data_IF_367902764887
#
_entry.id   IF_367902764887
#
_cell.length_a   1.000
_cell.length_b   1.000
_cell.length_c   1.000
_cell.angle_alpha   90.00
_cell.angle_beta   90.00
_cell.angle_gamma   90.00
#
_symmetry.space_group_name_H-M   'P 1'
#
loop_
_entity.id
_entity.type
_entity.pdbx_description
1 polymer ?
#
# COMPACT_ATOMS: atom_id res chain seq x y z
N UNK A 1 -24.00 -5.38 52.37
CA UNK A 1 -23.90 -6.55 51.92
C UNK A 1 -22.78 -7.12 53.51
N UNK A 2 -23.18 -7.21 54.64
CA UNK A 2 -22.18 -7.67 55.28
C UNK A 2 -22.23 -8.26 56.90
N UNK A 3 -23.33 -9.12 56.60
CA UNK A 3 -23.99 -10.03 57.53
C UNK A 3 -24.63 -11.41 57.15
N UNK A 4 -23.79 -12.14 56.19
CA UNK A 4 -24.26 -13.22 55.95
C UNK A 4 -22.82 -14.78 55.39
N UNK A 5 -22.38 -14.49 56.28
CA UNK A 5 -21.55 -15.72 56.21
C UNK A 5 -20.77 -16.45 57.89
N UNK A 6 -21.15 -16.00 58.54
CA UNK A 6 -21.57 -16.83 59.85
C UNK A 6 -22.46 -17.61 60.36
N UNK A 7 -23.03 -18.59 59.82
CA UNK A 7 -23.88 -19.72 60.17
C UNK A 7 -24.16 -21.11 59.28
N UNK A 8 -22.69 -21.32 59.24
CA UNK A 8 -22.94 -22.71 58.74
C UNK A 8 -21.03 -23.29 59.70
N UNK A 9 -21.72 -24.45 60.26
CA UNK A 9 -20.24 -25.19 60.96
C UNK A 9 -20.33 -24.87 62.39
N UNK A 10 -20.68 -25.01 63.28
CA UNK A 10 -20.84 -25.51 64.80
C UNK A 10 -21.37 -26.42 65.46
N UNK A 11 -21.87 -27.42 65.11
CA UNK A 11 -22.60 -28.82 65.24
C UNK A 11 -22.10 -29.66 65.57
N UNK A 12 -20.75 -29.93 66.59
CA UNK A 12 -20.09 -31.05 66.69
C UNK A 12 -20.04 -30.95 69.01
N UNK A 13 -20.97 -31.90 69.32
CA UNK A 13 -20.89 -32.61 70.45
C UNK A 13 -19.28 -33.30 70.88
N UNK A 14 -19.52 -33.24 72.27
CA UNK A 14 -17.97 -33.71 72.76
C UNK A 14 -18.04 -35.03 71.77
N UNK A 15 -16.58 -34.72 71.10
CA UNK A 15 -15.50 -36.05 70.40
C UNK A 15 -14.48 -35.39 71.23
N UNK A 16 -13.92 -36.70 72.60
CA UNK A 16 -12.80 -36.37 73.37
C UNK A 16 -11.82 -36.52 71.74
N UNK A 17 -11.48 -35.74 70.95
CA UNK A 17 -10.87 -35.54 70.56
C UNK A 17 -9.28 -36.06 70.87
N UNK A 18 -8.69 -36.69 70.43
CA UNK A 18 -7.32 -37.32 70.78
C UNK A 18 -6.21 -35.73 70.57
N UNK A 19 -5.33 -35.87 71.22
CA UNK A 19 -4.26 -35.09 71.01
C UNK A 19 -3.74 -35.05 69.61
N UNK A 20 -3.64 -36.02 69.13
CA UNK A 20 -3.08 -35.71 67.65
C UNK A 20 -3.96 -35.31 67.14
N UNK A 21 -5.31 -35.07 66.61
CA UNK A 21 -6.11 -34.07 65.43
C UNK A 21 -5.85 -32.81 66.12
N UNK A 22 -5.78 -32.20 67.40
CA UNK A 22 -5.30 -30.52 67.65
C UNK A 22 -3.73 -30.82 66.76
N UNK A 23 -2.98 -31.44 67.11
CA UNK A 23 -1.71 -30.86 66.66
C UNK A 23 -1.89 -30.52 65.13
N UNK A 24 -2.91 -32.01 64.59
CA UNK A 24 -3.07 -31.81 62.73
C UNK A 24 -3.62 -30.65 62.45
N UNK A 25 -4.43 -30.21 63.43
CA UNK A 25 -5.16 -28.94 63.13
C UNK A 25 -4.65 -27.69 63.21
N UNK A 26 -3.55 -27.23 64.08
CA UNK A 26 -2.32 -26.52 64.30
C UNK A 26 -1.18 -26.60 63.07
N UNK A 27 -0.83 -28.01 62.66
CA UNK A 27 -0.03 -28.20 61.45
C UNK A 27 -0.40 -27.24 60.50
N UNK A 28 -1.96 -27.53 59.82
CA UNK A 28 -2.70 -26.97 58.95
C UNK A 28 -2.76 -25.72 58.98
N UNK A 29 -3.14 -25.15 60.19
CA UNK A 29 -3.29 -23.84 59.73
C UNK A 29 -1.85 -22.70 60.28
N UNK A 30 -1.01 -23.42 60.39
CA UNK A 30 0.58 -23.09 60.47
C UNK A 30 1.11 -23.19 58.94
N UNK A 31 0.62 -24.01 57.89
CA UNK A 31 0.78 -23.91 56.89
C UNK A 31 0.13 -23.19 55.93
N UNK A 32 -1.05 -22.83 56.05
CA UNK A 32 -1.99 -22.02 55.66
C UNK A 32 -1.41 -20.43 55.67
N UNK A 33 -0.88 -19.93 57.05
CA UNK A 33 -0.67 -19.05 57.26
C UNK A 33 1.01 -18.51 56.57
N UNK A 34 1.45 -19.93 56.30
CA UNK A 34 2.72 -19.46 56.17
C UNK A 34 2.57 -19.15 54.02
N UNK A 35 1.65 -19.19 53.31
CA UNK A 35 1.39 -20.14 52.37
C UNK A 35 0.31 -18.28 52.01
N UNK A 36 -0.50 -17.67 52.91
CA UNK A 36 -1.29 -16.31 52.50
C UNK A 36 0.04 -15.07 53.20
N UNK A 37 1.13 -15.46 53.92
CA UNK A 37 2.45 -14.85 53.93
C UNK A 37 2.99 -14.32 53.48
N UNK A 38 3.55 -15.88 52.33
CA UNK A 38 4.18 -15.63 51.24
C UNK A 38 3.38 -15.50 50.41
N UNK A 39 2.26 -15.12 49.59
CA UNK A 39 1.47 -14.48 48.87
C UNK A 39 1.37 -13.13 48.85
N UNK A 40 0.88 -12.58 50.49
CA UNK A 40 1.08 -11.90 50.52
C UNK A 40 2.31 -10.67 50.95
N UNK A 41 3.45 -11.50 50.99
CA UNK A 41 4.90 -10.59 51.45
C UNK A 41 5.33 -10.29 49.39
N UNK A 42 5.00 -11.76 48.29
CA UNK A 42 4.85 -11.73 47.53
C UNK A 42 4.41 -10.57 46.71
N UNK A 43 2.89 -10.32 46.79
CA UNK A 43 2.05 -9.69 46.21
C UNK A 43 2.08 -7.97 46.67
N UNK A 44 3.26 -7.48 48.15
CA UNK A 44 3.70 -6.43 48.36
C UNK A 44 4.87 -5.94 47.53
N UNK A 45 5.74 -7.09 47.45
CA UNK A 45 7.37 -6.78 46.88
C UNK A 45 6.67 -7.04 45.00
N UNK A 46 5.58 -6.71 45.08
CA UNK A 46 5.37 -6.81 42.87
C UNK A 46 4.36 -5.23 43.21
N UNK A 47 3.69 -5.14 44.50
CA UNK A 47 3.41 -3.63 44.81
C UNK A 47 4.14 -2.70 44.74
N UNK A 48 5.44 -3.13 45.52
CA UNK A 48 6.58 -1.98 45.79
C UNK A 48 7.71 -1.65 43.83
N UNK A 49 7.41 -2.84 43.62
CA UNK A 49 7.79 -2.80 41.81
C UNK A 49 7.69 -2.18 41.41
N UNK A 50 5.95 -1.70 41.22
CA UNK A 50 5.23 -0.79 40.48
C UNK A 50 5.78 0.56 41.02
N UNK A 51 5.65 0.74 42.34
CA UNK A 51 5.78 2.67 42.82
C UNK A 51 7.07 2.55 42.84
N UNK A 52 8.01 1.76 42.42
CA UNK A 52 9.59 2.06 42.42
C UNK A 52 9.63 2.93 40.97
N UNK A 53 9.24 1.86 39.59
CA UNK A 53 8.94 2.33 38.46
C UNK A 53 8.35 3.76 38.15
N UNK A 54 7.54 4.35 39.01
CA UNK A 54 7.00 5.41 38.69
C UNK A 54 7.55 6.58 38.49
N UNK A 55 8.53 6.91 39.14
CA UNK A 55 9.98 8.23 39.46
C UNK A 55 10.09 8.30 37.92
N UNK A 56 10.87 6.99 37.25
CA UNK A 56 11.65 6.40 36.00
C UNK A 56 11.09 7.41 34.90
N UNK A 57 9.41 7.43 34.89
CA UNK A 57 8.91 8.12 33.97
C UNK A 57 9.17 10.36 34.23
N UNK A 58 9.14 10.69 34.93
CA UNK A 58 9.60 11.97 35.16
C UNK A 58 11.41 12.16 35.30
N UNK A 59 12.10 11.02 35.55
CA UNK A 59 13.43 11.41 35.32
C UNK A 59 13.95 10.71 33.79
N UNK A 60 13.15 10.14 32.77
CA UNK A 60 13.60 9.96 31.80
C UNK A 60 14.75 10.57 30.27
N UNK A 61 14.26 11.75 30.46
CA UNK A 61 15.01 12.86 29.72
C UNK A 61 16.21 12.96 30.68
N UNK A 62 16.51 12.90 31.46
CA UNK A 62 18.31 13.24 32.26
C UNK A 62 18.92 12.15 32.18
N UNK A 63 18.04 10.83 32.11
CA UNK A 63 18.90 9.63 32.49
C UNK A 63 18.55 8.37 31.54
N UNK A 64 18.13 8.75 30.25
CA UNK A 64 17.90 7.78 29.01
C UNK A 64 18.68 7.20 29.01
N UNK A 65 20.24 7.42 28.69
CA UNK A 65 21.76 6.78 28.00
C UNK A 65 21.54 5.00 29.07
N UNK A 66 21.91 6.11 30.70
CA UNK A 66 21.70 4.93 31.52
C UNK A 66 20.86 4.27 31.53
N UNK A 67 19.58 4.52 31.58
CA UNK A 67 18.55 3.91 31.54
C UNK A 67 18.43 2.50 30.30
N UNK A 68 19.14 3.05 29.46
CA UNK A 68 18.51 2.27 27.99
C UNK A 68 19.92 1.56 28.54
N UNK A 69 21.15 1.42 28.91
CA UNK A 69 22.22 0.29 28.87
C UNK A 69 21.60 -0.17 29.97
N UNK A 70 21.10 -0.25 31.29
CA UNK A 70 20.74 -0.65 31.88
C UNK A 70 19.81 -1.70 32.13
N UNK A 71 18.45 -1.43 31.15
CA UNK A 71 18.12 -2.31 30.71
C UNK A 71 18.06 -3.20 29.51
N UNK A 72 19.14 -2.80 28.69
CA UNK A 72 19.45 -3.85 27.63
C UNK A 72 20.86 -4.83 28.82
N UNK A 73 21.05 -4.66 29.37
CA UNK A 73 21.75 -5.14 29.87
C UNK A 73 20.92 -6.69 31.02
N UNK A 74 20.05 -5.96 31.24
CA UNK A 74 18.91 -7.16 32.22
C UNK A 74 18.61 -7.59 31.32
N UNK A 75 17.82 -7.64 30.02
CA UNK A 75 17.22 -8.25 29.22
C UNK A 75 18.29 -8.79 28.57
N UNK A 76 19.32 -9.13 28.31
CA UNK A 76 20.55 -10.13 27.97
C UNK A 76 20.60 -10.71 28.94
N UNK A 77 21.07 -10.49 30.18
CA UNK A 77 20.35 -12.07 31.04
C UNK A 77 19.83 -12.62 31.47
N UNK A 78 18.42 -12.12 30.89
CA UNK A 78 16.91 -12.85 30.82
C UNK A 78 16.37 -12.28 32.20
N UNK A 79 16.64 -11.22 32.79
CA UNK A 79 16.00 -11.12 34.02
C UNK A 79 14.87 -10.44 33.74
N UNK A 80 13.31 -11.08 34.25
CA UNK A 80 12.03 -10.52 34.31
C UNK A 80 11.90 -8.64 34.46
N UNK A 81 13.08 -8.65 35.51
CA UNK A 81 12.63 -7.04 35.71
C UNK A 81 13.22 -6.42 34.28
N UNK A 82 14.19 -6.44 33.59
CA UNK A 82 14.71 -6.09 32.54
C UNK A 82 13.12 -6.05 31.44
N UNK A 83 12.67 -6.88 31.17
CA UNK A 83 11.58 -7.47 30.83
C UNK A 83 10.52 -5.64 31.00
N UNK A 84 10.04 -5.57 32.75
CA UNK A 84 9.23 -4.92 33.34
C UNK A 84 9.66 -3.54 32.74
N UNK A 85 10.75 -3.18 32.95
CA UNK A 85 11.65 -1.36 32.72
C UNK A 85 11.06 -1.21 31.35
N UNK A 86 11.65 -2.31 30.14
CA UNK A 86 11.52 -2.32 28.88
C UNK A 86 9.96 -1.79 28.50
N UNK A 87 9.05 -2.53 29.24
CA UNK A 87 7.33 -2.39 29.08
C UNK A 87 7.18 -1.01 29.38
N UNK A 88 7.83 -0.42 30.63
CA UNK A 88 7.36 0.68 31.08
C UNK A 88 7.60 1.86 30.38
N UNK A 89 9.20 1.74 30.21
CA UNK A 89 10.00 2.36 29.17
C UNK A 89 8.69 3.30 28.38
N UNK A 90 8.55 1.92 27.51
CA UNK A 90 7.56 1.89 26.35
C UNK A 90 6.23 2.95 26.51
N UNK A 91 5.79 2.71 27.45
CA UNK A 91 4.21 3.40 27.91
C UNK A 91 4.82 4.90 28.54
N UNK A 92 5.93 5.00 29.17
CA UNK A 92 6.11 6.42 30.16
C UNK A 92 6.68 7.73 28.79
N UNK A 93 7.63 7.03 28.23
CA UNK A 93 8.40 8.33 27.56
C UNK A 93 7.34 8.18 26.02
N UNK A 94 8.18 9.53 25.85
CA UNK A 94 7.65 10.14 24.52
C UNK A 94 8.12 9.81 23.15
N UNK A 95 7.53 8.96 22.25
CA UNK A 95 8.04 8.54 21.46
C UNK A 95 9.16 8.72 20.37
N UNK A 96 9.37 10.45 20.08
CA UNK A 96 10.88 10.63 19.92
C UNK A 96 12.16 10.51 20.68
N UNK A 97 11.82 10.60 21.94
CA UNK A 97 12.47 10.52 22.66
C UNK A 97 13.43 8.95 22.92
N UNK A 98 12.18 8.04 22.94
CA UNK A 98 12.54 6.30 22.68
C UNK A 98 13.72 6.47 21.46
N UNK A 99 12.55 6.45 20.54
CA UNK A 99 14.03 5.78 19.06
C UNK A 99 15.07 6.06 19.06
N UNK A 100 15.07 8.43 18.79
CA UNK A 100 16.29 8.79 19.05
C UNK A 100 17.30 7.78 19.60
N UNK A 101 17.06 7.75 20.83
CA UNK A 101 17.95 6.91 22.01
C UNK A 101 18.08 5.56 21.62
N UNK A 102 17.29 4.84 21.31
CA UNK A 102 17.04 3.46 21.38
C UNK A 102 17.49 2.97 20.59
N UNK A 103 17.76 3.14 19.68
CA UNK A 103 18.58 2.81 18.48
C UNK A 103 19.88 1.87 18.53
N UNK A 104 20.72 2.36 19.59
CA UNK A 104 21.49 1.97 19.94
C UNK A 104 21.24 0.31 21.11
N UNK A 105 19.85 0.33 21.41
CA UNK A 105 19.63 -0.86 21.74
C UNK A 105 18.18 -2.11 21.50
N UNK A 106 18.77 -2.35 20.64
CA UNK A 106 17.58 -2.79 19.81
C UNK A 106 16.73 -3.70 20.57
N UNK A 107 17.02 -4.63 21.44
CA UNK A 107 16.25 -5.55 22.42
C UNK A 107 15.62 -4.83 23.32
N UNK A 108 15.79 -3.47 23.72
CA UNK A 108 14.84 -2.55 24.67
C UNK A 108 13.67 -2.44 23.82
N UNK A 109 14.38 -2.10 22.54
CA UNK A 109 13.42 -1.33 21.51
C UNK A 109 12.45 -2.29 21.15
N UNK A 110 12.62 -3.61 20.86
CA UNK A 110 11.81 -4.70 20.73
C UNK A 110 10.35 -4.90 21.51
N UNK A 111 10.96 -5.05 22.96
CA UNK A 111 9.95 -5.25 23.99
C UNK A 111 8.92 -3.96 24.51
N UNK A 112 9.81 -2.51 24.37
CA UNK A 112 9.05 -1.47 24.13
C UNK A 112 8.11 -1.12 23.05
N UNK A 113 8.12 -1.36 21.89
CA UNK A 113 7.44 -1.78 20.91
C UNK A 113 6.26 -2.72 20.70
N UNK A 114 6.82 -3.45 21.13
CA UNK A 114 5.99 -4.98 21.36
C UNK A 114 4.67 -4.59 22.65
N UNK A 115 5.40 -3.82 23.35
CA UNK A 115 3.48 -3.54 24.93
C UNK A 115 3.07 -1.79 23.85
N UNK A 116 3.80 -1.14 23.49
CA UNK A 116 3.15 0.20 22.52
C UNK A 116 3.91 0.62 21.30
N UNK A 117 3.32 0.14 20.62
CA UNK A 117 3.42 0.11 18.66
C UNK A 117 3.66 1.49 18.36
N UNK A 118 2.54 2.67 19.32
CA UNK A 118 2.14 3.89 18.87
C UNK A 118 3.66 4.39 19.14
N UNK A 119 4.84 3.88 19.83
CA UNK A 119 5.66 4.58 19.72
C UNK A 119 6.37 4.61 18.19
N UNK A 120 6.04 4.03 17.28
CA UNK A 120 6.64 3.75 15.78
C UNK A 120 6.09 5.45 14.86
N UNK A 121 5.10 5.81 15.86
CA UNK A 121 4.37 7.24 14.90
C UNK A 121 5.35 8.64 15.48
N UNK A 122 6.33 8.18 15.48
CA UNK A 122 7.98 9.58 15.09
C UNK A 122 8.58 9.68 14.01
N UNK A 123 8.89 10.56 13.44
CA UNK A 123 9.51 11.17 12.75
C UNK A 123 10.93 10.03 12.75
N UNK A 124 11.40 10.37 13.55
CA UNK A 124 12.93 9.23 14.53
C UNK A 124 12.86 8.14 13.60
N UNK A 125 11.79 7.60 13.41
CA UNK A 125 12.39 5.77 13.03
C UNK A 125 13.08 5.46 11.50
N UNK A 126 12.85 7.12 10.95
CA UNK A 126 13.85 6.84 9.55
C UNK A 126 14.91 6.63 9.69
N UNK A 127 15.54 7.16 11.16
CA UNK A 127 17.05 7.51 11.64
C UNK A 127 17.27 5.61 12.12
N UNK A 128 16.76 4.70 11.88
CA UNK A 128 17.25 3.28 12.97
C UNK A 128 17.60 2.70 11.71
N UNK A 129 18.42 1.71 12.01
CA UNK A 129 19.11 0.22 10.93
C UNK A 129 17.51 -0.12 10.43
N UNK A 130 17.41 -0.30 8.54
CA UNK A 130 16.70 -0.98 8.41
C UNK A 130 16.60 -2.38 8.90
N UNK A 131 17.23 -2.97 9.08
CA UNK A 131 17.41 -4.57 9.89
C UNK A 131 16.42 -4.39 11.30
N UNK A 132 16.56 -2.84 12.07
CA UNK A 132 15.65 -3.62 12.94
C UNK A 132 14.58 -2.52 13.20
N UNK A 133 14.26 -1.44 11.93
CA UNK A 133 12.90 -1.60 11.37
C UNK A 133 11.86 -2.33 11.07
N UNK A 134 12.52 -3.41 10.37
CA UNK A 134 11.85 -4.69 9.75
C UNK A 134 11.55 -5.67 11.07
N UNK A 135 12.10 -5.78 11.99
CA UNK A 135 11.68 -6.49 13.46
C UNK A 135 10.94 -6.12 14.02
N UNK A 136 10.67 -4.53 14.23
CA UNK A 136 10.01 -3.94 15.01
C UNK A 136 8.37 -3.60 13.83
N UNK A 137 8.24 -3.68 13.25
CA UNK A 137 7.05 -3.49 11.98
C UNK A 137 6.17 -4.72 12.22
N UNK A 138 6.83 -5.78 13.12
CA UNK A 138 6.00 -7.15 13.09
C UNK A 138 4.66 -6.51 14.11
N UNK A 139 5.12 -5.70 14.93
CA UNK A 139 3.98 -4.92 16.27
C UNK A 139 3.00 -4.17 15.32
N UNK A 140 3.22 -3.67 14.45
CA UNK A 140 2.01 -2.84 13.89
C UNK A 140 1.01 -3.68 13.28
N UNK A 141 -0.51 -3.48 14.03
CA UNK A 141 -1.37 -4.03 13.56
C UNK A 141 -1.35 -3.37 12.32
N UNK A 142 -2.16 -4.83 11.35
CA UNK A 142 -2.71 -4.27 10.27
C UNK A 142 -3.96 -3.67 9.81
N UNK A 143 -3.89 -2.86 8.78
CA UNK A 143 -5.09 -1.81 8.45
C UNK A 143 -5.07 -0.76 9.34
N UNK A 144 -4.58 -0.45 10.93
CA UNK A 144 -4.79 0.50 11.29
C UNK A 144 -4.33 1.84 11.28
N UNK A 145 -4.83 3.05 11.47
CA UNK A 145 -4.22 4.21 11.61
C UNK A 145 -2.65 4.19 11.53
N UNK A 146 -1.98 3.63 12.78
CA UNK A 146 -0.37 3.63 12.31
C UNK A 146 0.02 3.19 11.63
N UNK A 147 -0.36 1.93 10.64
CA UNK A 147 0.39 1.35 9.00
C UNK A 147 0.25 2.23 8.47
N UNK A 148 -1.26 2.94 8.24
CA UNK A 148 -1.42 4.56 7.39
C UNK A 148 -0.10 5.34 7.90
N UNK A 149 0.03 6.09 8.84
CA UNK A 149 0.94 7.53 8.93
C UNK A 149 2.66 6.57 9.10
N UNK A 150 2.90 5.19 9.13
CA UNK A 150 3.90 4.38 9.04
C UNK A 150 4.48 4.72 7.55
N UNK A 151 3.21 4.28 6.83
CA UNK A 151 3.70 4.29 5.32
C UNK A 151 4.09 6.02 4.87
N UNK A 152 3.68 7.10 5.75
CA UNK A 152 4.05 8.06 4.44
C UNK A 152 5.58 8.31 5.34
N UNK A 153 5.96 8.02 6.65
CA UNK A 153 7.35 8.12 7.06
C UNK A 153 8.16 7.53 6.69
N UNK A 154 8.10 5.72 6.19
CA UNK A 154 8.81 4.73 5.83
C UNK A 154 9.08 5.00 4.32
N UNK A 155 8.10 5.97 3.68
CA UNK A 155 8.53 5.55 2.15
C UNK A 155 9.71 6.37 1.70
N UNK A 156 10.13 6.77 2.32
CA UNK A 156 12.03 7.56 2.37
C UNK A 156 13.12 6.62 2.25
N UNK A 157 12.19 5.31 2.48
CA UNK A 157 13.57 4.44 3.08
C UNK A 157 13.40 3.10 1.42
N UNK A 158 14.43 3.19 0.63
CA UNK A 158 14.55 2.11 -0.37
C UNK A 158 14.62 0.99 0.55
N UNK A 159 14.17 -0.22 1.30
CA UNK A 159 14.15 -1.21 1.66
C UNK A 159 12.83 -2.26 1.03
N UNK A 160 13.36 -3.29 0.37
CA UNK A 160 12.74 -3.87 0.00
C UNK A 160 11.49 -4.45 0.92
N UNK A 161 11.92 -5.32 2.27
CA UNK A 161 11.40 -5.82 3.00
C UNK A 161 10.11 -5.08 4.10
N UNK A 162 10.89 -3.91 4.28
CA UNK A 162 10.24 -2.78 5.08
C UNK A 162 9.02 -1.99 4.07
N UNK A 163 9.41 -2.00 2.55
CA UNK A 163 8.13 -1.68 1.51
C UNK A 163 7.37 -2.62 1.54
N UNK A 164 7.88 -4.22 1.34
CA UNK A 164 6.65 -5.34 1.18
C UNK A 164 6.21 -5.86 2.56
N UNK A 165 6.69 -5.46 3.62
CA UNK A 165 5.90 -5.08 5.08
C UNK A 165 4.98 -4.49 5.22
N UNK A 166 5.01 -3.21 4.61
CA UNK A 166 4.03 -1.97 4.72
C UNK A 166 2.82 -2.21 3.88
N UNK A 167 3.33 -2.83 2.25
CA UNK A 167 2.47 -3.10 1.32
C UNK A 167 1.64 -3.97 1.61
N UNK A 168 2.25 -5.85 2.82
CA UNK A 168 0.64 -6.55 3.33
C UNK A 168 -0.36 -5.54 4.53
N UNK A 169 0.49 -5.13 5.71
CA UNK A 169 -0.11 -4.19 6.54
C UNK A 169 -1.00 -3.08 6.07
N UNK A 170 -0.75 -2.66 5.17
CA UNK A 170 -1.50 -1.46 4.52
C UNK A 170 -1.28 -0.87 3.19
N UNK A 171 -1.97 -2.07 2.20
CA UNK A 171 -2.12 -2.36 1.10
C UNK A 171 -2.66 -0.66 0.25
N UNK A 172 -3.84 0.09 0.89
CA UNK A 172 -4.62 0.75 0.42
C UNK A 172 -3.59 2.51 0.56
N UNK A 173 -2.91 2.73 1.73
CA UNK A 173 -1.84 3.58 1.89
C UNK A 173 -0.84 3.91 1.10
N UNK A 174 -0.21 2.68 0.90
CA UNK A 174 1.14 2.27 -0.08
C UNK A 174 0.66 2.61 -1.38
N UNK A 175 -0.36 2.19 -1.69
CA UNK A 175 -0.87 2.77 -3.36
C UNK A 175 -1.28 3.97 -3.32
N UNK A 176 -2.18 4.41 -2.40
CA UNK A 176 -2.54 6.12 -2.26
C UNK A 176 -1.11 6.85 -2.63
N UNK A 177 0.06 6.42 -1.15
CA UNK A 177 1.33 7.33 -1.74
C UNK A 177 1.97 7.43 -2.86
N UNK A 178 2.33 5.94 -3.21
CA UNK A 178 2.88 5.88 -4.85
C UNK A 178 2.22 6.32 -5.96
N UNK A 179 1.10 6.13 -6.31
CA UNK A 179 0.04 7.20 -7.05
C UNK A 179 0.15 8.45 -7.08
N UNK A 180 0.12 9.13 -5.69
CA UNK A 180 0.58 11.03 -5.39
C UNK A 180 1.94 10.97 -6.04
N UNK A 181 2.76 10.41 -5.39
CA UNK A 181 4.47 10.43 -6.21
C UNK A 181 4.12 10.58 -7.09
N UNK A 182 3.97 9.41 -7.96
CA UNK A 182 4.02 8.87 -9.82
C UNK A 182 3.50 10.29 -10.53
N UNK A 183 2.36 10.83 -9.67
CA UNK A 183 1.73 11.91 -10.10
C UNK A 183 2.44 13.52 -10.23
N UNK A 184 2.72 13.40 -9.04
CA UNK A 184 3.93 14.99 -8.58
C UNK A 184 4.78 14.53 -9.47
N UNK A 185 5.61 13.22 -10.19
CA UNK A 185 6.76 13.33 -10.89
C UNK A 185 6.16 13.28 -12.16
N UNK A 186 5.11 13.00 -12.87
CA UNK A 186 4.58 13.35 -13.96
C UNK A 186 4.08 14.77 -14.60
N UNK A 187 3.91 15.45 -13.50
CA UNK A 187 3.75 16.70 -13.56
C UNK A 187 5.49 17.61 -13.68
N UNK A 188 6.27 16.79 -13.89
CA UNK A 188 7.94 17.31 -13.45
C UNK A 188 8.42 17.48 -12.29
N UNK A 189 7.50 16.87 -11.32
CA UNK A 189 8.52 16.85 -10.12
C UNK A 189 9.56 16.02 -10.29
N UNK A 190 10.38 16.13 -9.50
CA UNK A 190 11.58 15.65 -9.17
C UNK A 190 11.37 13.48 -9.10
N UNK A 191 11.90 12.96 -9.91
CA UNK A 191 11.50 11.56 -9.90
C UNK A 191 12.58 10.77 -8.70
N UNK A 192 12.28 11.15 -7.46
CA UNK A 192 12.75 10.44 -6.27
C UNK A 192 11.72 9.14 -6.19
N UNK A 193 11.93 8.01 -7.16
CA UNK A 193 11.27 6.93 -6.07
C UNK A 193 11.88 5.42 -6.23
N UNK A 194 12.12 5.25 -5.27
CA UNK A 194 13.02 4.21 -4.72
C UNK A 194 11.87 3.01 -4.98
N UNK A 195 12.98 2.42 -5.54
CA UNK A 195 13.33 1.03 -6.70
C UNK A 195 12.13 -0.26 -5.74
N UNK A 196 12.37 0.12 -4.06
CA UNK A 196 11.48 -0.95 -3.64
C UNK A 196 10.03 -0.80 -3.56
N UNK A 197 9.80 0.77 -3.27
CA UNK A 197 8.34 0.64 -3.07
C UNK A 197 7.43 0.75 -4.56
N UNK A 198 7.77 0.99 -5.51
CA UNK A 198 7.72 0.82 -6.76
C UNK A 198 6.80 -0.88 -7.23
N UNK A 199 8.22 -1.74 -6.86
CA UNK A 199 8.03 -2.80 -6.67
C UNK A 199 6.72 -3.67 -6.11
N UNK A 200 7.01 -2.94 -4.61
CA UNK A 200 6.32 -3.64 -3.69
C UNK A 200 4.30 -3.08 -4.22
N UNK A 201 4.61 -2.37 -4.46
CA UNK A 201 3.30 -1.74 -5.18
C UNK A 201 2.38 -2.10 -6.30
N UNK A 202 3.93 -2.44 -7.55
CA UNK A 202 3.15 -3.42 -8.63
C UNK A 202 2.86 -4.79 -7.93
N UNK A 203 3.23 -5.23 -6.84
CA UNK A 203 2.36 -6.36 -6.01
C UNK A 203 1.05 -6.37 -5.78
N UNK A 204 1.23 -5.38 -5.13
CA UNK A 204 -0.03 -4.87 -4.67
C UNK A 204 -1.12 -4.70 -5.55
N UNK A 205 -0.77 -3.85 -6.93
CA UNK A 205 -1.86 -3.93 -7.51
C UNK A 205 -2.09 -4.73 -8.74
N UNK A 206 -1.43 -5.82 -8.53
CA UNK A 206 -1.51 -7.43 -9.10
C UNK A 206 -2.52 -8.24 -8.72
N UNK A 207 -2.49 -7.96 -7.05
CA UNK A 207 -3.32 -8.70 -6.13
C UNK A 207 -4.94 -8.30 -5.54
N UNK A 208 -4.83 -6.74 -5.85
CA UNK A 208 -6.04 -6.40 -5.73
C UNK A 208 -7.11 -6.01 -6.62
N UNK A 209 -7.97 -5.66 -6.75
CA UNK A 209 -8.92 -4.82 -7.68
C UNK A 209 -8.66 -3.00 -7.86
N UNK A 210 -8.16 -2.62 -8.30
CA UNK A 210 -7.59 -1.17 -8.21
C UNK A 210 -8.83 -0.43 -8.95
N UNK A 211 -10.14 -1.10 -9.51
CA UNK A 211 -11.18 -0.37 -10.00
C UNK A 211 -11.87 0.84 -9.53
N UNK A 212 -11.54 0.99 -8.11
CA UNK A 212 -12.44 1.90 -7.60
C UNK A 212 -11.38 2.81 -7.21
N UNK A 213 -10.08 2.56 -7.37
CA UNK A 213 -9.28 3.93 -7.39
C UNK A 213 -8.98 4.31 -8.83
N UNK A 214 -9.39 3.81 -9.92
CA UNK A 214 -9.08 4.21 -10.95
C UNK A 214 -10.70 5.13 -11.17
N UNK A 215 -11.63 4.57 -10.59
CA UNK A 215 -13.12 5.68 -10.83
C UNK A 215 -12.86 6.59 -10.39
N UNK A 216 -11.63 6.89 -9.21
CA UNK A 216 -11.78 8.00 -8.52
C UNK A 216 -10.78 9.63 -9.07
N UNK A 217 -10.29 8.87 -9.80
CA UNK A 217 -8.61 9.51 -10.89
C UNK A 217 -9.52 11.33 -11.44
N UNK A 218 -9.03 11.88 -11.21
CA UNK A 218 -9.65 13.13 -11.44
C UNK A 218 -8.51 14.14 -12.43
N UNK A 219 -7.27 13.56 -12.54
CA UNK A 219 -6.40 13.98 -13.28
C UNK A 219 -5.57 13.28 -14.73
N UNK A 220 -5.30 13.70 -15.39
CA UNK A 220 -4.21 12.82 -16.15
C UNK A 220 -3.09 12.44 -15.62
N UNK A 221 -2.17 13.12 -15.06
CA UNK A 221 -1.01 12.90 -14.13
C UNK A 221 -1.49 11.69 -13.02
N UNK A 222 -2.58 11.79 -12.41
CA UNK A 222 -2.87 10.57 -11.81
C UNK A 222 -3.08 9.50 -12.68
N UNK A 223 -4.20 9.49 -13.62
CA UNK A 223 -3.96 8.40 -14.74
C UNK A 223 -2.75 7.45 -14.89
N UNK A 224 -1.37 8.46 -15.57
CA UNK A 224 -0.42 8.61 -15.70
C UNK A 224 0.28 7.33 -14.33
N UNK A 225 -0.29 8.29 -13.48
CA UNK A 225 0.66 7.14 -12.07
C UNK A 225 0.16 5.80 -11.83
N UNK A 226 -0.89 5.79 -12.57
CA UNK A 226 -1.45 4.03 -12.75
C UNK A 226 -0.93 3.39 -13.75
N UNK A 227 -1.02 4.14 -15.00
CA UNK A 227 0.54 3.64 -15.91
C UNK A 227 1.28 3.14 -15.87
N UNK A 228 2.56 3.96 -15.10
CA UNK A 228 3.65 4.00 -14.34
C UNK A 228 3.43 2.87 -13.46
N UNK A 229 2.58 2.63 -12.62
CA UNK A 229 2.64 1.60 -11.66
C UNK A 229 2.22 0.37 -12.29
N UNK A 230 1.65 -0.01 -13.33
CA UNK A 230 1.37 -1.05 -13.96
C UNK A 230 2.73 -1.43 -15.08
N UNK A 231 3.88 -0.22 -14.54
CA UNK A 231 4.81 -0.24 -15.83
C UNK A 231 4.33 -0.09 -17.09
N UNK A 232 3.39 0.48 -17.62
CA UNK A 232 2.55 0.37 -18.82
C UNK A 232 2.28 -1.03 -19.40
N UNK A 233 2.35 -2.24 -18.43
CA UNK A 233 1.99 -3.23 -18.88
C UNK A 233 0.56 -3.91 -19.46
N UNK A 234 0.15 -3.80 -20.55
CA UNK A 234 -0.85 -3.92 -21.01
C UNK A 234 -2.07 -5.31 -20.86
N UNK A 235 -1.21 -6.48 -20.10
CA UNK A 235 -1.71 -7.05 -19.35
C UNK A 235 -1.87 -7.04 -18.22
N UNK A 236 -1.55 -6.61 -17.38
CA UNK A 236 -2.16 -5.92 -16.08
C UNK A 236 -3.31 -4.49 -16.20
N UNK A 237 -2.89 -3.68 -17.06
CA UNK A 237 -4.17 -2.98 -17.64
C UNK A 237 -5.47 -3.32 -17.80
N UNK A 238 -5.43 -4.78 -18.76
CA UNK A 238 -6.66 -5.56 -19.51
C UNK A 238 -7.19 -6.18 -18.34
N UNK A 239 -6.43 -6.39 -17.06
CA UNK A 239 -7.28 -6.98 -15.78
C UNK A 239 -8.73 -6.03 -15.45
N UNK A 240 -8.48 -4.71 -15.49
CA UNK A 240 -9.39 -3.72 -15.53
C UNK A 240 -10.85 -4.17 -16.40
N UNK A 241 -12.12 -3.69 -16.59
CA UNK A 241 -13.05 -3.51 -17.46
C UNK A 241 -12.21 -2.12 -18.51
N UNK A 242 -11.82 -1.94 -19.32
CA UNK A 242 -11.72 -0.71 -20.75
C UNK A 242 -12.33 0.42 -20.15
N UNK A 243 -13.62 -0.15 -19.49
CA UNK A 243 -14.81 0.72 -19.31
C UNK A 243 -14.25 1.69 -18.13
N UNK A 244 -13.32 1.51 -17.32
CA UNK A 244 -13.02 2.30 -16.11
C UNK A 244 -11.91 3.17 -16.56
N UNK A 245 -11.17 2.73 -17.19
CA UNK A 245 -9.68 3.52 -18.17
C UNK A 245 -10.52 4.71 -18.91
N UNK A 246 -11.20 4.40 -19.87
CA UNK A 246 -12.19 5.62 -20.69
C UNK A 246 -13.20 6.63 -19.60
N UNK A 247 -14.03 5.82 -18.24
CA UNK A 247 -14.54 6.74 -17.78
C UNK A 247 -13.45 7.99 -16.77
N UNK A 248 -12.49 6.98 -16.44
CA UNK A 248 -11.48 8.00 -15.82
C UNK A 248 -10.74 8.90 -16.42
N UNK A 249 -10.59 8.97 -17.87
CA UNK A 249 -10.06 9.83 -18.80
C UNK A 249 -10.97 10.49 -19.31
N UNK A 250 -12.21 10.58 -19.73
CA UNK A 250 -12.86 11.68 -19.99
C UNK A 250 -13.45 12.64 -18.78
N UNK A 251 -13.34 12.30 -17.59
CA UNK A 251 -13.19 12.80 -16.19
C UNK A 251 -11.99 13.62 -16.26
N UNK A 252 -11.00 13.49 -16.03
CA UNK A 252 -9.80 14.00 -15.98
C UNK A 252 -9.49 15.10 -16.36
N UNK A 253 -8.62 16.19 -16.05
CA UNK A 253 -8.68 17.49 -16.08
C UNK A 253 -7.17 16.94 -16.56
N UNK A 254 -7.22 17.92 -18.03
CA UNK A 254 -5.71 17.43 -19.00
C UNK A 254 -4.54 18.37 -17.84
N UNK A 255 -4.10 17.91 -17.29
CA UNK A 255 -2.59 18.58 -16.44
C UNK A 255 -1.36 18.03 -17.03
N UNK A 256 -1.18 17.04 -17.70
CA UNK A 256 -0.09 16.01 -18.25
C UNK A 256 0.62 16.67 -20.01
N UNK A 257 1.68 16.64 -19.76
CA UNK A 257 2.40 17.06 -21.42
C UNK A 257 3.32 16.32 -21.50
N UNK A 258 4.13 16.58 -22.67
CA UNK A 258 5.03 15.98 -23.64
C UNK A 258 5.12 14.17 -23.12
N UNK A 259 6.35 13.76 -22.45
CA UNK A 259 6.40 12.62 -23.04
C UNK A 259 5.49 11.61 -22.30
N UNK A 260 5.50 12.19 -20.89
CA UNK A 260 4.46 11.37 -20.07
C UNK A 260 3.38 11.01 -20.71
N UNK A 261 2.59 12.62 -21.39
CA UNK A 261 1.54 12.51 -22.23
C UNK A 261 1.19 11.09 -22.97
N UNK A 262 2.37 11.29 -24.19
CA UNK A 262 2.92 10.67 -24.97
C UNK A 262 2.45 8.87 -24.67
N UNK A 263 3.37 8.67 -23.68
CA UNK A 263 3.53 7.24 -23.08
C UNK A 263 2.03 6.49 -22.38
N UNK A 264 1.27 7.45 -21.19
CA UNK A 264 0.03 7.41 -21.12
C UNK A 264 -1.23 7.27 -22.33
N UNK A 265 -1.04 7.94 -23.21
CA UNK A 265 -1.95 8.11 -24.59
C UNK A 265 -1.89 6.64 -25.48
N UNK A 266 -0.23 6.44 -25.69
CA UNK A 266 -0.18 5.21 -26.59
C UNK A 266 -0.44 3.98 -25.58
N UNK A 267 -0.09 3.55 -24.59
CA UNK A 267 -0.53 2.91 -23.67
C UNK A 267 -2.12 2.45 -23.57
N UNK A 268 -3.06 3.66 -23.19
CA UNK A 268 -4.53 4.16 -23.40
C UNK A 268 -5.03 3.13 -24.97
N UNK A 269 -4.48 3.44 -25.91
CA UNK A 269 -4.39 3.45 -27.56
C UNK A 269 -4.31 1.50 -27.46
N UNK A 270 -3.37 1.46 -27.28
CA UNK A 270 -2.58 0.08 -27.31
C UNK A 270 -4.05 -0.72 -26.40
N UNK A 271 -4.25 -0.48 -25.36
CA UNK A 271 -5.73 -1.60 -24.75
C UNK A 271 -6.48 -1.44 -25.42
N UNK A 272 -6.88 -0.34 -26.19
CA UNK A 272 -8.32 -0.18 -26.65
C UNK A 272 -8.55 -1.22 -27.82
N UNK A 273 -7.04 -0.93 -28.66
CA UNK A 273 -6.92 -2.18 -29.59
C UNK A 273 -6.82 -3.51 -29.75
N UNK A 274 -6.30 -3.76 -28.01
CA UNK A 274 -6.05 -5.22 -27.77
C UNK A 274 -7.42 -5.89 -27.74
N UNK A 275 -8.42 -5.45 -27.05
CA UNK A 275 -9.62 -5.25 -26.38
C UNK A 275 -10.80 -4.62 -26.57
N UNK A 276 -10.95 -4.73 -28.55
CA UNK A 276 -12.03 -3.53 -28.65
C UNK A 276 -13.32 -4.02 -28.33
N UNK A 277 -14.03 -2.98 -27.06
CA UNK A 277 -15.09 -3.30 -26.70
C UNK A 277 -16.40 -2.15 -26.91
N UNK A 278 -17.28 -2.05 -26.67
CA UNK A 278 -18.15 -1.07 -26.70
C UNK A 278 -18.10 -0.04 -25.42
N UNK A 279 -18.03 1.27 -25.04
CA UNK A 279 -17.19 2.05 -23.97
C UNK A 279 -16.04 2.40 -24.10
N UNK A 280 -14.85 1.55 -24.91
CA UNK A 280 -13.31 2.33 -24.93
C UNK A 280 -13.23 3.40 -26.41
N UNK A 281 -14.25 3.55 -26.72
CA UNK A 281 -14.45 5.16 -27.78
C UNK A 281 -13.69 5.86 -27.33
N UNK A 282 -13.53 6.63 -25.75
CA UNK A 282 -13.11 7.58 -25.54
C UNK A 282 -11.57 7.57 -25.41
N UNK A 283 -11.59 6.24 -25.39
CA UNK A 283 -9.09 5.98 -25.28
C UNK A 283 -9.27 6.19 -26.62
N UNK A 284 -10.10 5.54 -27.74
CA UNK A 284 -9.51 6.28 -28.95
C UNK A 284 -9.71 7.32 -29.31
N UNK A 285 -10.79 8.05 -29.62
CA UNK A 285 -11.14 9.45 -29.08
C UNK A 285 -10.18 10.10 -29.26
N UNK A 286 -9.68 10.09 -27.77
CA UNK A 286 -8.76 10.94 -27.27
C UNK A 286 -7.06 11.18 -27.60
N UNK A 287 -6.46 9.64 -27.71
CA UNK A 287 -5.28 9.31 -28.00
C UNK A 287 -5.13 9.46 -29.75
N UNK A 288 -5.82 9.30 -30.44
CA UNK A 288 -5.42 8.95 -31.72
C UNK A 288 -4.63 10.41 -32.27
N UNK A 289 -5.23 11.41 -32.63
CA UNK A 289 -4.57 12.36 -33.06
C UNK A 289 -3.53 12.67 -32.68
N UNK A 290 -3.21 12.81 -31.08
CA UNK A 290 -2.11 13.21 -30.43
C UNK A 290 -0.85 12.42 -31.01
N UNK A 291 -1.56 10.98 -31.16
CA UNK A 291 -0.10 10.03 -31.14
C UNK A 291 0.54 9.92 -32.56
N UNK A 292 -0.63 10.24 -33.42
CA UNK A 292 -0.91 10.64 -35.11
C UNK A 292 0.53 11.97 -35.25
N UNK A 293 -0.08 12.64 -34.41
CA UNK A 293 0.70 13.91 -34.72
C UNK A 293 1.81 13.80 -34.17
N UNK A 294 2.42 12.73 -33.20
CA UNK A 294 3.37 12.02 -32.85
C UNK A 294 4.47 11.88 -33.73
N UNK A 295 3.73 10.62 -34.57
CA UNK A 295 4.64 9.93 -35.31
C UNK A 295 4.95 10.48 -36.49
N UNK A 296 3.95 11.67 -36.54
CA UNK A 296 4.84 12.76 -37.55
C UNK A 296 5.51 13.18 -37.81
N UNK A 297 5.45 13.98 -36.19
CA UNK A 297 6.49 14.76 -35.76
C UNK A 297 7.88 14.08 -35.29
N UNK A 298 7.86 12.99 -35.22
CA UNK A 298 9.20 12.53 -34.39
C UNK A 298 9.08 12.94 -33.03
N UNK A 299 7.93 13.23 -32.51
CA UNK A 299 8.19 13.61 -30.86
C UNK A 299 7.66 12.32 -29.55
N UNK A 300 7.05 11.01 -30.34
CA UNK A 300 7.10 9.96 -29.32
C UNK A 300 8.47 9.54 -28.81
N UNK A 301 8.26 9.56 -27.49
CA UNK A 301 9.19 8.71 -26.52
C UNK A 301 9.52 7.76 -27.08
N UNK A 302 10.66 7.40 -26.35
CA UNK A 302 11.03 5.68 -26.68
C UNK A 302 9.98 5.10 -26.61
N UNK A 303 9.60 5.13 -24.95
CA UNK A 303 8.65 3.98 -24.58
C UNK A 303 7.57 4.09 -25.06
N UNK A 304 7.04 5.09 -25.73
CA UNK A 304 5.27 5.05 -26.37
C UNK A 304 5.56 4.63 -28.08
N UNK A 305 6.92 4.81 -28.30
CA UNK A 305 6.91 4.28 -29.83
C UNK A 305 7.14 2.45 -29.49
N UNK A 306 7.58 2.24 -28.79
CA UNK A 306 8.25 0.70 -27.65
C UNK A 306 6.82 0.21 -27.70
N UNK A 307 5.98 0.69 -26.87
CA UNK A 307 4.52 0.29 -26.44
C UNK A 307 3.75 0.16 -28.11
N UNK A 308 3.83 1.12 -29.10
CA UNK A 308 2.78 1.35 -29.76
C UNK A 308 3.39 -0.24 -31.31
N UNK A 309 4.81 -0.33 -31.32
CA UNK A 309 5.80 -0.78 -32.24
C UNK A 309 4.84 -2.45 -31.86
N UNK A 310 5.00 -2.79 -30.60
CA UNK A 310 5.35 -4.26 -29.71
C UNK A 310 3.30 -4.85 -30.28
N UNK A 311 2.44 -3.53 -30.60
CA UNK A 311 0.92 -4.20 -30.07
C UNK A 311 0.08 -3.46 -31.67
N UNK A 312 0.83 -2.91 -32.26
CA UNK A 312 0.01 -2.48 -33.37
C UNK A 312 -0.13 -3.20 -34.30
N UNK A 313 -1.31 -3.93 -35.23
CA UNK A 313 -0.99 -4.74 -35.87
C UNK A 313 -0.24 -5.00 -37.50
N UNK A 314 0.58 -6.15 -37.45
CA UNK A 314 1.41 -6.07 -38.47
C UNK A 314 0.95 -5.60 -40.10
N UNK A 315 1.45 -4.93 -40.87
CA UNK A 315 1.39 -4.68 -41.77
C UNK A 315 2.22 -5.58 -43.17
N UNK A 316 1.89 -5.80 -44.09
CA UNK A 316 2.86 -6.65 -45.40
C UNK A 316 4.14 -5.94 -45.01
N UNK A 317 5.17 -7.03 -45.01
CA UNK A 317 6.84 -6.75 -44.49
C UNK A 317 7.11 -5.71 -45.36
N UNK A 318 6.79 -4.49 -46.51
CA UNK A 318 7.22 -3.81 -46.97
C UNK A 318 6.79 -2.58 -46.21
N UNK A 319 6.16 -2.74 -45.73
CA UNK A 319 5.34 -1.65 -45.17
C UNK A 319 5.08 -1.52 -43.54
N UNK A 320 5.68 -2.80 -42.96
CA UNK A 320 5.85 -2.78 -41.81
C UNK A 320 6.61 -1.82 -40.60
N UNK A 321 7.38 -0.96 -41.56
CA UNK A 321 8.27 0.43 -41.22
C UNK A 321 7.19 1.58 -40.86
N UNK A 322 6.27 1.36 -41.20
CA UNK A 322 4.91 3.12 -41.25
C UNK A 322 4.81 2.56 -40.26
N UNK A 323 4.76 3.11 -39.20
CA UNK A 323 4.09 3.09 -37.88
C UNK A 323 2.49 3.89 -37.67
N UNK A 324 2.74 4.91 -38.87
CA UNK A 324 0.96 5.90 -38.71
C UNK A 324 0.24 4.80 -39.52
N UNK A 325 0.56 4.26 -40.21
CA UNK A 325 -0.02 3.47 -41.17
C UNK A 325 -0.35 2.19 -40.26
N UNK A 326 0.30 1.62 -39.31
CA UNK A 326 0.01 1.15 -38.51
C UNK A 326 -1.03 1.37 -37.42
N UNK A 327 -0.71 2.69 -37.04
CA UNK A 327 -2.04 3.35 -35.99
C UNK A 327 -3.02 3.82 -36.16
N UNK A 328 -3.49 3.68 -37.85
CA UNK A 328 -4.40 4.13 -38.55
C UNK A 328 -5.40 2.59 -38.64
N UNK A 329 -4.66 1.57 -38.82
CA UNK A 329 -4.92 -0.01 -39.70
C UNK A 329 -5.29 -0.46 -37.77
N UNK A 330 -4.65 0.04 -36.79
CA UNK A 330 -4.89 -0.44 -35.39
C UNK A 330 -6.45 0.12 -35.20
N UNK A 331 -6.71 1.65 -35.15
CA UNK A 331 -7.97 2.41 -35.03
C UNK A 331 -9.09 1.42 -35.40
N UNK A 332 -8.75 1.58 -36.97
CA UNK A 332 -9.70 1.15 -37.68
C UNK A 332 -10.65 -0.53 -37.32
N UNK A 333 -9.64 -1.62 -37.13
CA UNK A 333 -9.56 -2.75 -36.67
C UNK A 333 -10.64 -2.51 -35.19
N UNK A 334 -9.67 -2.04 -34.20
CA UNK A 334 -10.72 -2.02 -33.30
C UNK A 334 -12.09 -1.42 -33.16
N UNK A 335 -12.46 0.00 -34.02
CA UNK A 335 -13.58 0.21 -34.45
C UNK A 335 -14.68 -1.19 -34.74
N UNK A 336 -14.51 -2.01 -36.10
CA UNK A 336 -14.68 -2.96 -36.98
C UNK A 336 -15.30 -3.96 -35.94
N UNK A 337 -14.00 -4.53 -35.40
CA UNK A 337 -14.27 -5.44 -34.56
C UNK A 337 -14.66 -5.72 -33.53
N UNK A 338 -14.62 -4.12 -32.61
CA UNK A 338 -15.54 -4.25 -31.59
C UNK A 338 -16.69 -3.86 -31.69
N UNK A 339 -17.19 -3.40 -33.38
CA UNK A 339 -18.64 -2.73 -33.38
C UNK A 339 -18.78 -1.62 -32.00
N UNK A 340 -17.93 -0.95 -32.62
CA UNK A 340 -17.98 0.57 -31.78
C UNK A 340 -18.92 1.60 -32.05
N UNK A 341 -18.96 2.62 -31.34
CA UNK A 341 -20.20 3.26 -32.19
C UNK A 341 -19.63 4.43 -33.41
N UNK A 342 -19.95 4.34 -34.73
CA UNK A 342 -19.59 4.70 -35.97
C UNK A 342 -19.66 5.93 -35.50
N UNK A 343 -20.40 7.25 -35.29
CA UNK A 343 -20.42 8.26 -35.07
C UNK A 343 -19.07 9.02 -34.08
N UNK A 344 -18.67 7.96 -33.42
CA UNK A 344 -17.44 8.09 -32.67
C UNK A 344 -15.81 7.74 -33.11
N UNK A 345 -16.42 7.31 -34.89
CA UNK A 345 -15.30 6.99 -34.97
C UNK A 345 -14.45 7.72 -36.43
N UNK A 346 -16.18 9.06 -36.72
CA UNK A 346 -15.69 10.87 -37.14
C UNK A 346 -14.96 11.47 -36.26
N UNK A 347 -14.81 11.03 -35.06
CA UNK A 347 -14.28 11.87 -33.79
C UNK A 347 -12.90 11.27 -33.42
N UNK A 348 -12.06 10.59 -34.11
CA UNK A 348 -11.16 9.69 -34.08
C UNK A 348 -9.55 11.05 -34.08
N UNK A 349 -10.26 12.04 -35.46
CA UNK A 349 -9.55 12.94 -35.72
C UNK A 349 -10.54 13.81 -36.70
N UNK A 350 -9.80 15.71 -36.38
CA UNK A 350 -10.51 16.22 -37.01
C UNK A 350 -9.17 17.24 -38.17
N UNK A 351 -8.24 16.23 -38.41
CA UNK A 351 -7.71 16.28 -39.68
C UNK A 351 -8.40 15.58 -41.05
N UNK A 352 -8.59 15.98 -41.85
CA UNK A 352 -9.29 15.69 -43.18
C UNK A 352 -8.36 14.58 -43.85
N UNK A 353 -7.30 14.60 -44.04
CA UNK A 353 -6.69 13.38 -44.78
C UNK A 353 -6.40 12.47 -43.66
N UNK A 354 -6.28 12.29 -42.84
CA UNK A 354 -5.98 11.48 -42.02
C UNK A 354 -7.61 10.98 -41.72
N UNK A 355 -8.52 11.48 -41.77
CA UNK A 355 -9.73 10.97 -41.79
C UNK A 355 -10.34 9.74 -42.91
N UNK A 356 -9.64 10.76 -44.47
CA UNK A 356 -9.82 10.05 -45.71
C UNK A 356 -9.09 8.77 -45.58
N UNK A 357 -8.16 8.42 -44.92
CA UNK A 357 -7.12 7.45 -44.60
C UNK A 357 -7.63 6.28 -43.88
N UNK A 358 -8.32 6.80 -42.82
CA UNK A 358 -9.17 5.55 -42.21
C UNK A 358 -10.43 5.54 -43.11
N UNK A 359 -11.28 6.22 -43.61
CA UNK A 359 -12.42 5.30 -44.16
C UNK A 359 -11.77 4.55 -45.27
N UNK A 360 -10.71 5.09 -46.30
CA UNK A 360 -9.99 4.18 -47.02
C UNK A 360 -9.43 2.38 -46.57
N UNK A 361 -9.44 2.88 -45.46
CA UNK A 361 -8.67 1.80 -44.70
C UNK A 361 -10.08 0.54 -44.11
N UNK A 362 -11.08 0.77 -43.99
CA UNK A 362 -12.33 0.37 -43.39
C UNK A 362 -13.08 -0.35 -44.73
N UNK A 363 -12.97 0.45 -45.93
CA UNK A 363 -13.52 0.00 -47.09
C UNK A 363 -12.74 -1.00 -47.72
N UNK A 364 -11.45 -1.01 -47.29
CA UNK A 364 -10.41 -2.26 -47.68
C UNK A 364 -11.69 -3.35 -47.60
N UNK A 365 -11.57 -3.77 -46.37
CA UNK A 365 -12.21 -4.80 -46.09
C UNK A 365 -13.77 -4.87 -45.77
N UNK A 366 -14.20 -6.19 -46.12
CA UNK A 366 -15.63 -6.35 -46.28
C UNK A 366 -16.49 -6.14 -45.03
N UNK A 367 -15.69 -6.50 -44.09
CA UNK A 367 -15.77 -6.38 -42.76
C UNK A 367 -16.18 -4.96 -42.44
N UNK A 368 -15.02 -3.89 -42.73
CA UNK A 368 -15.24 -2.47 -42.71
C UNK A 368 -16.15 -1.44 -43.61
N UNK A 369 -16.56 -2.08 -44.93
CA UNK A 369 -17.63 -1.78 -45.46
C UNK A 369 -18.55 -2.53 -44.99
N UNK A 370 -18.93 -3.24 -44.57
CA UNK A 370 -20.30 -3.51 -43.43
C UNK A 370 -20.79 -2.43 -42.66
N UNK A 371 -19.42 -2.49 -41.78
CA UNK A 371 -19.79 -1.48 -40.29
C UNK A 371 -20.08 -0.06 -40.76
N UNK A 372 -19.25 0.80 -41.69
CA UNK A 372 -19.43 1.81 -42.49
C UNK A 372 -21.14 2.11 -43.10
N UNK A 373 -21.88 0.79 -43.65
CA UNK A 373 -23.02 0.89 -44.03
C UNK A 373 -23.89 0.77 -43.20
N UNK A 374 -23.87 0.30 -42.23
CA UNK A 374 -24.85 0.17 -40.86
C UNK A 374 -24.64 1.04 -40.12
N UNK A 375 -23.50 2.58 -39.89
CA UNK A 375 -23.67 3.63 -40.38
C UNK A 375 -24.54 3.95 -40.46
N UNK A 376 -24.87 4.44 -41.64
CA UNK A 376 -25.16 5.02 -42.42
C UNK A 376 -24.65 6.10 -43.40
N UNK A 377 -23.64 5.90 -43.39
CA UNK A 377 -22.18 6.30 -44.10
C UNK A 377 -21.96 6.25 -45.47
N UNK A 378 -22.07 4.86 -46.02
CA UNK A 378 -21.51 4.12 -47.31
C UNK A 378 -22.65 5.03 -48.61
N UNK A 379 -23.25 5.90 -48.58
CA UNK A 379 -24.41 6.19 -49.41
C UNK A 379 -23.92 7.64 -50.28
N UNK A 380 -22.72 8.18 -49.85
CA UNK A 380 -22.12 9.24 -50.46
C UNK A 380 -20.40 9.50 -51.30
#
# INVERSE_FOLDING_TARGET
MRNRFAKYCFGFTDVQLSTDLITVSWAIGFIFTLIVGYCLWFYEAKQSDDDLLEPLGADWPAHSDRLLGVTSELLHQKEKFGDQLARRLGRAATAGSVLSRAGGYPDVLRVAVSEAPSLLDDGSIVSLEPALIRDVLQWVPDGGDLAHRLVDRLFGIDDVEVAQTMARKSPDAVLRRLTTNLSAAARGGHDFMDSAWLDAGRRIAAAIDPSTAIDQVSTLSELAAWGRLFDYSTTLGLRLPISHWARALTRSTDDLCGGEKSSLYAYLFVMACIRPKQGCEPLLESTFATLYRGIQGRTLTTRARELLESYLPPLAWWKNWDTGMRLKQGAVNAYVEGQLDASSFFRLTNDRYAMEQLVELAEDTKAGRHYLRQSGIGEH
#
